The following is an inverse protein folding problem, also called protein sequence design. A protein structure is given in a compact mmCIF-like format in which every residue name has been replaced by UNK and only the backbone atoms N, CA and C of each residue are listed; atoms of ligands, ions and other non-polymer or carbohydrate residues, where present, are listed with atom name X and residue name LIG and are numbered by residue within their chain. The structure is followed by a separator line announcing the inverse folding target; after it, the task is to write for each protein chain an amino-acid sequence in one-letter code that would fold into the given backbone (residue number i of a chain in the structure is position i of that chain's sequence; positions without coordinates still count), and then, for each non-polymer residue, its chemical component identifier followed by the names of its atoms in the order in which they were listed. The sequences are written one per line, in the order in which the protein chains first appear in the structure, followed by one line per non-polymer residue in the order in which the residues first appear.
data_IF_280786967555
#
_entry.id   IF_280786967555
#
_cell.length_a   1.000
_cell.length_b   1.000
_cell.length_c   1.000
_cell.angle_alpha   90.00
_cell.angle_beta   90.00
_cell.angle_gamma   90.00
#
_symmetry.space_group_name_H-M   'P 1'
#
loop_
_entity.id
_entity.type
_entity.pdbx_description
1 polymer ?
#
# COMPACT_ATOMS: atom_id res chain seq x y z
N UNK A 1 5.59 -9.79 -19.22
CA UNK A 1 4.32 -9.51 -18.00
C UNK A 1 4.10 -8.11 -17.83
N UNK A 2 4.88 -7.09 -17.93
CA UNK A 2 4.69 -5.85 -17.52
C UNK A 2 3.98 -5.32 -18.07
N UNK A 3 3.69 -5.57 -20.08
CA UNK A 3 2.83 -4.57 -20.73
C UNK A 3 1.52 -5.68 -19.95
N UNK A 4 1.00 -6.73 -19.98
CA UNK A 4 -0.30 -6.95 -19.56
C UNK A 4 -0.72 -6.40 -18.36
N UNK A 5 0.12 -6.12 -17.30
CA UNK A 5 -0.22 -5.38 -16.27
C UNK A 5 -0.43 -3.96 -16.60
N UNK A 6 0.02 -3.38 -17.49
CA UNK A 6 0.06 -2.01 -17.84
C UNK A 6 -1.20 -1.84 -18.38
N UNK A 7 -1.70 -2.57 -19.20
CA UNK A 7 -2.72 -2.83 -19.94
C UNK A 7 -4.24 -2.41 -19.03
N UNK A 8 -4.04 -4.14 -17.95
CA UNK A 8 -5.09 -3.97 -17.10
C UNK A 8 -5.45 -2.48 -16.06
N UNK A 9 -4.27 -2.24 -16.22
CA UNK A 9 -4.16 -1.19 -15.07
C UNK A 9 -5.06 0.10 -15.50
N UNK A 10 -4.84 0.03 -17.14
CA UNK A 10 -5.33 1.29 -18.16
C UNK A 10 -6.90 0.89 -17.91
N UNK A 11 -7.12 -0.34 -18.18
CA UNK A 11 -8.65 -0.72 -18.55
C UNK A 11 -9.53 -0.29 -17.13
N UNK A 12 -8.79 -0.90 -16.15
CA UNK A 12 -9.00 -0.44 -15.02
C UNK A 12 -9.03 1.05 -14.52
N UNK A 13 -8.25 1.83 -14.96
CA UNK A 13 -8.26 3.24 -14.57
C UNK A 13 -9.48 3.79 -15.64
N UNK A 14 -9.59 3.34 -16.94
CA UNK A 14 -10.98 4.19 -17.89
C UNK A 14 -12.74 3.45 -17.04
N UNK A 15 -12.68 2.65 -16.56
CA UNK A 15 -13.70 1.89 -15.75
C UNK A 15 -13.95 2.57 -14.75
N UNK A 16 -12.91 2.86 -14.12
CA UNK A 16 -12.74 3.16 -12.41
C UNK A 16 -12.95 5.01 -12.53
N UNK A 17 -12.82 5.49 -13.57
CA UNK A 17 -12.30 7.02 -13.78
C UNK A 17 -13.50 7.62 -13.30
N UNK A 18 -14.69 7.41 -13.39
CA UNK A 18 -16.47 8.30 -13.28
C UNK A 18 -16.19 8.20 -11.17
N UNK A 19 -16.04 6.74 -11.01
CA UNK A 19 -15.57 6.55 -9.52
C UNK A 19 -14.65 7.41 -9.16
N UNK A 20 -13.49 7.45 -9.33
CA UNK A 20 -12.08 8.74 -9.09
C UNK A 20 -12.36 10.29 -9.41
N UNK A 21 -13.37 10.14 -10.22
CA UNK A 21 -13.58 11.86 -9.83
C UNK A 21 -14.81 11.82 -8.70
N UNK A 22 -15.31 11.21 -8.58
CA UNK A 22 -16.32 11.21 -7.08
C UNK A 22 -15.37 11.08 -6.18
N UNK A 23 -14.63 10.57 -5.55
CA UNK A 23 -13.81 10.47 -4.80
C UNK A 23 -13.26 11.59 -4.77
N UNK A 24 -12.63 12.17 -5.76
CA UNK A 24 -11.59 13.18 -5.53
C UNK A 24 -12.81 15.00 -5.66
N UNK A 25 -13.91 14.67 -5.88
CA UNK A 25 -15.13 15.98 -5.47
C UNK A 25 -15.19 15.45 -4.20
N UNK A 26 -15.61 14.14 -3.32
CA UNK A 26 -15.89 14.28 -2.04
C UNK A 26 -14.37 14.65 -1.04
N UNK A 27 -13.46 14.00 -1.72
CA UNK A 27 -12.14 14.38 -0.92
C UNK A 27 -11.99 16.45 -0.68
N UNK A 28 -12.26 16.82 -1.88
CA UNK A 28 -12.31 18.19 -1.97
C UNK A 28 -12.89 18.92 -1.17
N UNK A 29 -14.43 18.66 -1.11
CA UNK A 29 -15.06 19.03 -0.33
C UNK A 29 -15.23 18.99 1.47
N UNK A 30 -14.84 17.76 1.56
CA UNK A 30 -14.83 17.07 2.67
C UNK A 30 -12.80 17.40 3.69
N UNK A 31 -12.24 17.05 2.67
CA UNK A 31 -11.02 17.40 3.33
C UNK A 31 -10.16 18.41 2.82
N UNK A 32 -10.41 19.39 1.14
CA UNK A 32 -9.81 20.64 0.74
C UNK A 32 -8.67 19.83 0.09
N UNK A 33 -7.66 20.41 -0.45
CA UNK A 33 -6.37 20.06 -0.92
C UNK A 33 -5.23 19.81 0.14
N UNK A 34 -4.03 19.22 -0.15
CA UNK A 34 -3.82 18.06 -1.45
C UNK A 34 -4.81 17.06 -1.37
N UNK A 35 -5.32 16.46 -2.53
CA UNK A 35 -6.32 15.58 -2.67
C UNK A 35 -5.54 14.08 -2.57
N UNK A 36 -4.49 13.97 -3.45
CA UNK A 36 -3.45 12.93 -3.73
C UNK A 36 -2.20 13.15 -2.47
N UNK A 37 -2.16 12.18 -1.94
CA UNK A 37 -0.38 11.82 -0.90
C UNK A 37 0.18 10.99 -2.05
N UNK A 38 1.66 11.74 -1.60
CA UNK A 38 2.65 11.46 -2.62
C UNK A 38 3.75 10.76 -1.53
N UNK A 39 4.63 9.64 -1.61
CA UNK A 39 5.78 9.20 -0.51
C UNK A 39 6.50 8.50 -1.30
N UNK A 40 8.09 8.63 -1.44
CA UNK A 40 8.84 8.53 -1.59
C UNK A 40 8.97 6.40 -0.95
N UNK A 41 9.23 5.76 -2.60
CA UNK A 41 9.54 4.67 -1.81
C UNK A 41 10.60 3.95 -2.52
N UNK A 42 10.97 2.59 -2.30
CA UNK A 42 12.46 2.09 -3.11
C UNK A 42 11.41 0.92 -3.93
N UNK A 43 11.65 0.75 -5.08
CA UNK A 43 11.29 0.00 -6.59
C UNK A 43 11.96 -1.39 -6.40
N UNK A 44 11.93 -1.35 -8.19
CA UNK A 44 13.04 -2.76 -8.29
C UNK A 44 14.21 -1.77 -8.53
N UNK A 45 15.55 -2.82 -8.53
CA UNK A 45 16.66 -2.39 -8.55
C UNK A 45 16.91 -1.07 -7.81
N UNK A 46 16.41 -1.02 -6.68
CA UNK A 46 16.14 0.59 -5.77
C UNK A 46 16.13 1.40 -6.03
N UNK A 47 15.56 1.65 -7.44
CA UNK A 47 14.74 2.78 -7.87
C UNK A 47 13.92 3.52 -7.02
N UNK A 48 14.41 5.50 -6.48
CA UNK A 48 13.43 5.37 -6.10
C UNK A 48 12.08 6.19 -6.84
N UNK A 49 10.63 5.60 -6.04
CA UNK A 49 9.70 6.33 -7.03
C UNK A 49 8.65 6.39 -6.08
N UNK A 50 7.67 7.38 -6.53
CA UNK A 50 6.33 7.91 -5.77
C UNK A 50 5.10 7.23 -5.91
N UNK A 51 4.53 6.71 -4.35
CA UNK A 51 3.37 5.98 -4.59
C UNK A 51 2.37 6.73 -4.15
N UNK A 52 1.08 6.72 -5.30
CA UNK A 52 -0.15 7.67 -5.01
C UNK A 52 -0.76 7.36 -4.18
N UNK A 53 -1.37 8.04 -3.20
CA UNK A 53 -2.55 7.78 -2.26
C UNK A 53 -3.43 8.57 -2.56
N UNK A 54 -5.16 8.23 -2.41
CA UNK A 54 -5.61 9.51 -1.42
C UNK A 54 -5.38 9.86 -0.19
N UNK A 55 -5.32 11.49 -0.09
CA UNK A 55 -5.00 11.84 1.45
C UNK A 55 -6.11 11.24 2.08
N UNK A 56 -5.96 10.78 3.66
CA UNK A 56 -6.72 10.45 4.68
C UNK A 56 -6.54 11.01 5.85
N UNK A 57 -5.37 11.71 6.19
CA UNK A 57 -4.73 11.99 7.13
C UNK A 57 -5.45 13.92 7.11
N UNK A 58 -5.43 14.73 8.37
CA UNK A 58 -5.94 16.14 8.74
C UNK A 58 -4.61 17.22 8.45
N UNK A 59 -4.68 18.05 7.66
CA UNK A 59 -3.74 18.97 7.84
C UNK A 59 -2.75 19.33 8.77
N UNK A 60 -3.58 19.20 9.64
CA UNK A 60 -3.15 19.94 11.26
C UNK A 60 -2.04 19.27 11.77
N UNK A 61 -1.58 18.23 11.23
CA UNK A 61 -0.52 17.15 11.67
C UNK A 61 0.77 16.96 10.82
N UNK A 62 0.85 17.83 9.73
CA UNK A 62 1.80 17.61 8.60
C UNK A 62 3.42 17.93 8.80
N UNK A 63 3.68 18.39 10.31
CA UNK A 63 5.48 18.28 10.37
C UNK A 63 6.11 17.36 10.54
N UNK A 64 5.61 15.97 10.97
CA UNK A 64 6.39 15.13 11.22
C UNK A 64 5.88 13.69 10.25
N UNK A 65 7.36 13.52 9.15
CA UNK A 65 6.55 12.23 8.58
C UNK A 65 7.09 10.83 9.24
N UNK A 66 7.74 10.70 10.60
CA UNK A 66 6.95 9.90 11.46
C UNK A 66 5.70 9.61 11.83
N UNK A 67 4.93 9.11 11.36
CA UNK A 67 3.64 8.55 12.00
C UNK A 67 3.61 7.64 13.18
N UNK A 68 3.80 8.32 14.18
CA UNK A 68 3.34 8.20 15.96
C UNK A 68 1.96 7.60 15.91
N UNK A 69 1.07 6.60 16.12
CA UNK A 69 -0.28 6.21 16.13
C UNK A 69 -0.77 7.03 16.90
N UNK A 70 -0.15 7.30 17.93
CA UNK A 70 -1.43 8.33 18.87
C UNK A 70 -1.35 9.78 18.26
N UNK A 71 -1.08 10.47 17.46
CA UNK A 71 -1.10 11.63 17.08
C UNK A 71 -2.21 12.03 15.87
N UNK A 72 -2.23 11.10 14.94
CA UNK A 72 -2.52 11.11 14.13
C UNK A 72 -4.30 11.34 13.56
N UNK A 73 -4.86 12.52 13.47
CA UNK A 73 -6.81 12.62 13.29
C UNK A 73 -6.95 11.90 12.11
N UNK A 74 -7.47 10.86 11.74
CA UNK A 74 -7.65 10.41 10.82
C UNK A 74 -9.32 10.92 10.19
N UNK A 75 -10.02 11.73 9.38
CA UNK A 75 -11.39 12.02 9.10
C UNK A 75 -12.20 11.23 9.02
N UNK A 76 -13.24 11.18 9.49
CA UNK A 76 -14.73 10.34 9.25
C UNK A 76 -14.32 9.56 7.55
N UNK A 77 -13.97 10.90 6.97
CA UNK A 77 -13.74 10.16 5.14
C UNK A 77 -12.82 9.39 4.76
N UNK A 78 -11.48 10.33 5.23
CA UNK A 78 -9.94 9.40 5.49
C UNK A 78 -10.16 7.52 5.77
N UNK A 79 -10.88 7.38 7.34
CA UNK A 79 -11.37 6.42 7.37
C UNK A 79 -12.55 5.31 6.89
N UNK A 80 -13.04 5.92 6.16
CA UNK A 80 -14.21 5.26 5.00
C UNK A 80 -13.25 4.93 3.67
N UNK A 81 -12.32 5.88 3.51
CA UNK A 81 -11.45 5.24 2.47
C UNK A 81 -10.29 4.17 2.90
N UNK A 82 -9.89 4.40 3.81
CA UNK A 82 -8.72 3.23 4.72
C UNK A 82 -9.43 2.23 4.38
N UNK A 83 -10.95 2.16 5.02
CA UNK A 83 -11.00 0.52 5.34
C UNK A 83 -11.98 0.01 4.11
N UNK A 84 -12.05 1.24 3.08
CA UNK A 84 -12.39 0.18 1.50
C UNK A 84 -11.33 -0.24 1.24
N UNK A 85 -10.55 0.08 1.28
CA UNK A 85 -8.62 0.67 1.02
C UNK A 85 -8.95 1.24 -1.20
N UNK A 86 -9.79 2.24 -0.96
CA UNK A 86 -10.18 3.24 -2.15
C UNK A 86 -8.84 4.47 -2.03
N UNK A 87 -8.17 4.27 -0.71
CA UNK A 87 -7.50 5.54 -0.64
C UNK A 87 -5.88 4.94 -1.71
N UNK A 88 -6.27 3.60 -1.72
CA UNK A 88 -4.81 3.13 -2.70
C UNK A 88 -5.44 2.81 -4.01
N UNK A 89 -6.65 3.17 -4.52
CA UNK A 89 -6.56 2.67 -5.74
C UNK A 89 -5.82 3.99 -6.79
N UNK A 90 -5.26 5.00 -6.53
CA UNK A 90 -4.10 5.80 -7.30
C UNK A 90 -3.16 4.98 -7.84
N UNK A 91 -2.62 3.84 -6.82
CA UNK A 91 -1.61 3.06 -7.43
C UNK A 91 -1.36 2.78 -8.64
N UNK A 92 -3.01 2.39 -9.37
CA UNK A 92 -2.85 2.00 -10.67
C UNK A 92 -2.42 2.40 -11.79
N UNK A 93 -1.94 4.52 -11.27
CA UNK A 93 -1.13 4.65 -11.80
C UNK A 93 0.10 4.52 -11.63
N UNK A 94 0.38 4.04 -10.56
CA UNK A 94 2.11 3.52 -10.70
C UNK A 94 2.56 1.98 -11.43
N UNK A 95 1.11 1.15 -11.16
CA UNK A 95 1.22 0.05 -12.06
C UNK A 95 1.11 0.71 -13.79
N UNK A 96 0.63 1.18 -14.52
CA UNK A 96 0.51 2.00 -15.05
C UNK A 96 1.98 2.61 -15.92
N UNK A 97 2.80 3.28 -15.05
CA UNK A 97 4.18 3.70 -15.22
C UNK A 97 4.88 2.75 -14.88
N UNK A 98 4.50 1.57 -14.62
CA UNK A 98 5.84 0.44 -14.53
C UNK A 98 6.57 0.12 -13.33
N UNK A 99 6.26 1.24 -12.27
CA UNK A 99 6.89 0.96 -11.38
C UNK A 99 6.61 0.19 -10.06
N UNK A 100 5.53 -0.04 -10.47
CA UNK A 100 5.13 -1.45 -9.70
C UNK A 100 4.16 -2.92 -10.69
N UNK A 101 3.12 -3.66 -9.56
CA UNK A 101 3.06 -4.50 -10.19
C UNK A 101 1.53 -4.60 -9.42
N UNK A 102 0.18 -5.88 -9.82
CA UNK A 102 -0.50 -6.00 -8.94
C UNK A 102 -0.36 -6.79 -7.99
N UNK A 103 0.53 -7.58 -8.28
CA UNK A 103 0.94 -8.56 -7.07
C UNK A 103 2.86 -8.29 -6.77
N UNK A 104 3.19 -8.88 -6.01
CA UNK A 104 4.64 -8.66 -5.71
C UNK A 104 4.89 -7.83 -3.96
N UNK A 105 6.36 -7.75 -4.00
CA UNK A 105 6.60 -6.77 -2.50
C UNK A 105 5.76 -5.55 -1.95
N UNK A 106 5.84 -5.40 -0.87
CA UNK A 106 5.14 -4.12 -0.57
C UNK A 106 6.44 -3.62 -0.51
N UNK A 107 5.82 -1.70 -1.45
CA UNK A 107 7.26 -1.20 -1.47
C UNK A 107 6.95 -0.48 -0.06
N UNK A 108 8.88 -0.69 0.54
CA UNK A 108 9.10 0.32 1.93
C UNK A 108 9.74 1.60 1.42
N UNK A 109 9.60 2.25 2.38
CA UNK A 109 10.03 3.83 2.60
C UNK A 109 11.84 3.49 2.77
N UNK A 110 12.51 4.39 2.13
CA UNK A 110 14.13 4.86 1.94
C UNK A 110 14.62 4.16 3.28
N UNK A 111 13.92 5.13 4.36
CA UNK A 111 15.15 4.75 5.52
C UNK A 111 15.12 2.88 6.04
N UNK A 112 14.14 2.32 5.66
CA UNK A 112 14.16 0.67 6.07
C UNK A 112 14.48 -0.19 5.44
N UNK A 113 14.73 0.47 3.87
CA UNK A 113 15.47 -0.38 3.05
C UNK A 113 16.98 -0.88 3.17
N UNK A 114 17.63 -2.02 3.57
CA UNK A 114 18.54 -2.14 3.68
C UNK A 114 19.35 -3.44 2.60
N UNK A 115 20.12 -2.87 1.91
CA UNK A 115 20.09 -3.73 0.45
C UNK A 115 20.05 -4.91 0.84
N UNK A 116 20.96 -5.13 1.37
CA UNK A 116 21.63 -6.80 1.68
C UNK A 116 19.98 -7.68 2.06
N UNK A 117 19.44 -7.19 2.77
CA UNK A 117 17.66 -7.62 3.32
C UNK A 117 16.86 -7.87 2.40
N UNK A 118 17.04 -6.49 1.50
CA UNK A 118 15.50 -6.74 0.20
C UNK A 118 16.34 -7.02 -0.99
N UNK A 119 17.34 -7.49 -1.06
CA UNK A 119 17.71 -8.50 -2.73
C UNK A 119 16.88 -8.84 -3.54
N UNK A 120 15.70 -9.01 -3.24
CA UNK A 120 14.60 -9.71 -3.78
C UNK A 120 14.27 -8.56 -5.11
N UNK A 121 14.38 -6.88 -4.75
CA UNK A 121 14.24 -6.16 -5.44
C UNK A 121 14.65 -6.00 -6.47
N UNK A 122 16.23 -6.22 -6.38
CA UNK A 122 16.81 -6.69 -7.86
C UNK A 122 16.45 -7.38 -8.79
N UNK A 123 15.29 -7.93 -8.62
CA UNK A 123 14.47 -9.46 -9.87
C UNK A 123 12.89 -8.56 -9.65
N UNK A 124 12.41 -8.32 -8.54
CA UNK A 124 10.96 -7.73 -8.45
C UNK A 124 10.34 -6.61 -8.32
N UNK A 125 9.48 -6.19 -8.89
CA UNK A 125 8.99 -5.26 -8.81
C UNK A 125 8.17 -5.12 -7.50
N UNK A 126 7.60 -3.87 -6.53
CA UNK A 126 6.85 -3.92 -5.88
C UNK A 126 5.38 -3.94 -6.35
N UNK A 127 4.72 -4.28 -5.76
CA UNK A 127 3.25 -4.89 -5.40
C UNK A 127 2.36 -4.07 -4.85
N UNK A 128 0.83 -3.79 -5.52
CA UNK A 128 -0.33 -3.51 -4.86
C UNK A 128 -0.89 -4.42 -3.98
N UNK A 129 -0.52 -5.56 -4.34
CA UNK A 129 -0.74 -6.48 -3.43
C UNK A 129 0.16 -7.62 -2.71
N UNK A 130 -0.19 -8.24 -1.78
CA UNK A 130 1.36 -9.68 -2.05
C UNK A 130 1.27 -10.23 -0.66
N UNK A 131 1.75 -11.23 -0.31
CA UNK A 131 1.93 -11.71 1.21
C UNK A 131 1.94 -10.67 2.35
N UNK A 132 2.74 -10.02 2.02
CA UNK A 132 3.49 -8.89 3.45
C UNK A 132 2.07 -8.18 3.50
N UNK A 133 1.59 -7.69 2.06
CA UNK A 133 0.31 -6.59 2.40
C UNK A 133 -1.04 -7.29 3.03
N UNK A 134 -1.44 -8.06 2.69
CA UNK A 134 -2.26 -8.68 2.92
C UNK A 134 -2.21 -9.54 4.05
N UNK A 135 -1.30 -10.20 5.06
CA UNK A 135 -1.27 -10.71 6.55
C UNK A 135 -1.04 -8.90 6.94
N UNK A 136 -0.32 -7.99 7.02
CA UNK A 136 -0.13 -7.12 7.79
C UNK A 136 -0.85 -5.78 6.97
N UNK A 137 -2.13 -6.58 6.86
CA UNK A 137 -3.32 -5.34 6.27
C UNK A 137 -3.80 -4.37 7.61
N UNK A 138 -3.86 -4.59 8.84
CA UNK A 138 -3.93 -4.25 10.00
C UNK A 138 -2.38 -3.72 10.68
N UNK A 139 -2.14 -3.26 10.02
CA UNK A 139 -0.30 -3.35 10.39
C UNK A 139 -0.21 -2.08 11.81
N UNK A 140 -1.00 -0.96 11.53
CA UNK A 140 -1.29 0.06 12.52
C UNK A 140 -1.59 -0.50 13.65
N UNK A 141 -2.53 -1.35 13.78
CA UNK A 141 -3.41 -2.32 15.03
C UNK A 141 -2.06 -3.15 15.58
N UNK A 142 -1.54 -3.77 14.63
CA UNK A 142 -0.82 -5.03 14.90
C UNK A 142 0.67 -3.85 15.98
N UNK A 143 1.01 -3.06 15.90
CA UNK A 143 2.43 -2.34 15.72
C UNK A 143 1.64 -2.15 17.47
N UNK A 144 0.47 -1.53 17.65
CA UNK A 144 -0.04 -0.95 19.09
C UNK A 144 -0.08 -1.82 19.92
N UNK A 145 -0.24 -3.13 19.37
CA UNK A 145 -0.38 -4.54 20.46
C UNK A 145 0.92 -4.99 21.09
N UNK A 146 1.91 -4.89 20.09
CA UNK A 146 3.60 -4.74 20.37
C UNK A 146 4.26 -4.01 21.23
N UNK A 147 4.45 -4.72 22.23
CA UNK A 147 5.16 -3.81 23.36
C UNK A 147 6.25 -3.47 23.38
N UNK A 148 7.21 -3.94 22.39
CA UNK A 148 9.07 -3.55 21.89
C UNK A 148 8.79 -2.58 21.49
N UNK A 149 10.10 -1.82 21.68
CA UNK A 149 10.99 -0.18 21.75
C UNK A 149 10.82 0.17 20.19
N UNK A 150 10.94 -0.75 18.98
CA UNK A 150 10.75 -0.76 18.13
C UNK A 150 9.81 -1.78 17.14
N UNK A 151 8.04 -1.56 17.66
CA UNK A 151 7.40 -2.75 17.19
C UNK A 151 7.61 -2.80 15.51
N UNK A 152 7.92 -2.06 14.48
CA UNK A 152 8.01 -1.77 12.65
C UNK A 152 9.37 -3.04 12.90
N UNK A 153 10.45 -2.74 13.55
CA UNK A 153 11.21 -3.66 13.13
C UNK A 153 11.04 -5.28 13.23
N UNK A 154 10.52 -5.61 13.90
CA UNK A 154 9.89 -6.83 14.25
C UNK A 154 9.09 -7.14 12.79
N UNK A 155 8.23 -6.37 12.89
CA UNK A 155 6.75 -6.52 11.39
C UNK A 155 8.12 -6.31 10.26
N UNK A 156 8.96 -5.78 9.99
CA UNK A 156 9.66 -5.47 9.07
C UNK A 156 10.34 -6.95 8.54
N UNK A 157 10.80 -7.70 9.86
CA UNK A 157 11.49 -9.08 10.02
C UNK A 157 10.89 -9.54 8.64
N UNK A 158 9.29 -9.47 9.74
CA UNK A 158 8.37 -10.67 8.76
C UNK A 158 8.18 -10.57 7.36
N UNK A 159 7.59 -9.26 7.08
CA UNK A 159 7.16 -8.55 5.34
C UNK A 159 8.12 -9.34 4.90
N UNK A 160 10.06 -9.42 5.36
CA UNK A 160 11.08 -9.34 4.37
C UNK A 160 10.86 -10.65 4.12
N UNK A 161 10.51 -11.87 5.21
CA UNK A 161 11.15 -13.04 5.05
C UNK A 161 9.75 -13.59 4.32
N UNK A 162 8.33 -13.31 4.45
CA UNK A 162 7.06 -13.32 3.36
C UNK A 162 7.54 -12.62 1.86
N UNK A 163 8.47 -11.72 1.60
CA UNK A 163 8.77 -10.85 0.25
C UNK A 163 9.61 -12.33 -0.53
N UNK A 164 10.43 -12.30 0.57
CA UNK A 164 11.66 -13.59 -0.12
C UNK A 164 10.90 -14.95 -0.53
N UNK A 165 9.60 -15.53 0.45
CA UNK A 165 8.81 -16.68 -0.07
C UNK A 165 8.13 -16.27 -0.92
N UNK A 166 7.71 -15.72 -1.25
CA UNK A 166 6.94 -15.50 -2.74
C UNK A 166 8.21 -14.99 -4.28
N UNK A 167 9.32 -14.88 -3.61
CA UNK A 167 10.55 -14.55 -4.71
C UNK A 167 10.84 -15.83 -5.23
N UNK A 168 10.51 -16.92 -4.26
CA UNK A 168 11.48 -18.39 -4.63
C UNK A 168 9.92 -18.87 -4.63
N UNK A 169 8.52 -18.75 -4.70
CA UNK A 169 7.61 -19.69 -5.09
C UNK A 169 6.56 -18.65 -6.07
N UNK A 170 7.28 -17.39 -6.60
CA UNK A 170 6.76 -17.14 -7.06
C UNK A 170 5.78 -17.26 -8.94
N UNK A 171 4.39 -17.90 -9.12
CA UNK A 171 4.20 -18.21 -10.58
C UNK A 171 2.96 -17.61 -11.13
N UNK A 172 2.76 -17.94 -11.68
CA UNK A 172 1.30 -17.49 -12.42
C UNK A 172 -0.11 -17.75 -11.52
N UNK A 173 -0.60 -18.92 -11.14
CA UNK A 173 -1.41 -19.92 -9.86
C UNK A 173 -0.55 -18.75 -8.33
N UNK A 174 0.24 -18.50 -8.01
CA UNK A 174 0.35 -17.99 -6.74
C UNK A 174 0.09 -16.30 -7.05
N UNK A 175 0.17 -15.61 -7.75
CA UNK A 175 -0.12 -14.41 -8.52
C UNK A 175 -1.94 -14.08 -8.28
N UNK A 176 -2.47 -15.41 -9.36
CA UNK A 176 -3.82 -15.11 -9.12
C UNK A 176 -4.56 -15.80 -7.64
N UNK A 177 -4.17 -16.68 -7.02
CA UNK A 177 -4.48 -16.95 -5.45
C UNK A 177 -4.20 -15.88 -4.83
N UNK A 178 -3.28 -14.70 -4.83
CA UNK A 178 -3.64 -13.67 -4.24
C UNK A 178 -4.46 -12.60 -4.50
N UNK A 179 -4.64 -12.97 -5.48
CA UNK A 179 -5.42 -12.01 -6.62
C UNK A 179 -6.56 -11.75 -5.62
N UNK A 180 -7.39 -13.40 -5.48
CA UNK A 180 -8.56 -13.87 -5.05
C UNK A 180 -8.45 -13.82 -3.42
N UNK A 181 -7.31 -14.00 -2.74
CA UNK A 181 -7.14 -13.78 -1.10
C UNK A 181 -7.06 -12.32 -1.34
N UNK A 182 -6.78 -11.48 -2.42
CA UNK A 182 -6.35 -9.99 -1.66
C UNK A 182 -7.97 -9.44 -1.80
N UNK A 183 -9.08 -10.03 -3.22
CA UNK A 183 -10.51 -9.85 -3.00
C UNK A 183 -11.36 -9.83 -1.93
N UNK A 184 -11.13 -11.21 -1.58
CA UNK A 184 -11.97 -11.85 -0.36
C UNK A 184 -11.48 -11.06 1.13
N UNK A 185 -10.71 -10.66 1.19
CA UNK A 185 -9.86 -10.12 1.78
C UNK A 185 -10.71 -8.33 2.17
N UNK A 186 -11.18 -8.00 1.13
CA UNK A 186 -11.82 -6.43 1.36
C UNK A 186 -13.51 -6.61 1.45
N UNK A 187 -13.95 -7.95 1.71
CA UNK A 187 -15.21 -8.38 2.34
C UNK A 187 -15.04 -8.54 3.93
N UNK A 188 -13.66 -9.40 4.16
CA UNK A 188 -13.66 -9.80 5.33
C UNK A 188 -14.03 -8.01 6.66
N UNK A 189 -14.30 -8.58 7.46
CA UNK A 189 -14.27 -7.54 8.83
C UNK A 189 -13.19 -7.22 9.57
N UNK A 190 -12.85 -5.87 9.20
CA UNK A 190 -11.21 -5.62 10.45
C UNK A 190 -11.61 -6.10 11.09
N UNK A 191 -10.58 -6.65 12.03
CA UNK A 191 -10.35 -6.63 13.60
C UNK A 191 -10.80 -5.13 14.07
N UNK A 192 -11.50 -4.50 14.37
CA UNK A 192 -11.47 -3.14 14.80
C UNK A 192 -11.24 -3.23 16.20
N UNK A 193 -10.10 -3.10 16.81
CA UNK A 193 -9.75 -2.30 18.06
C UNK A 193 -10.44 -0.84 17.92
N UNK A 194 -11.18 -1.08 19.28
CA UNK A 194 -11.99 0.71 19.55
C UNK A 194 -11.26 1.48 20.00
N UNK A 195 -10.58 2.52 18.45
CA UNK A 195 -10.07 3.54 18.90
C UNK A 195 -10.67 4.81 19.45
#
# INVERSE_FOLDING_TARGET
MDFISRAIALFWIVILSPFFLLIVICSLLIQGRPILFKQKRVGKDFQLFNIFKFRTLSIKNNNNLFIRPNIIKISKWGRFLRNTKLDETPQLFNILFGNMRFIGPRPEIPEYVVNEKFDFLKELKPGLSGYSSIIFRNELEIMSLLKNKDPYDDILKIKIALDKYYQFNKSFIVDLKLVAITLLSLFMPRITGHY
#
